data_IF_175543855562
#
_entry.id   IF_175543855562
#
_cell.length_a   1.000
_cell.length_b   1.000
_cell.length_c   1.000
_cell.angle_alpha   90.00
_cell.angle_beta   90.00
_cell.angle_gamma   90.00
#
_symmetry.space_group_name_H-M   'P 1'
#
loop_
_entity.id
_entity.type
_entity.pdbx_description
1 polymer ?
#
# COMPACT_ATOMS: atom_id res chain seq x y z
N UNK A 1 -26.40 -15.52 -12.42
CA UNK A 1 -26.47 -14.39 -12.08
C UNK A 1 -27.83 -13.94 -13.13
N UNK A 2 -28.82 -13.01 -12.38
CA UNK A 2 -29.89 -13.13 -13.80
C UNK A 2 -29.41 -11.68 -14.58
N UNK A 3 -30.04 -11.82 -15.73
CA UNK A 3 -29.81 -10.38 -16.58
C UNK A 3 -30.10 -9.36 -15.99
N UNK A 4 -30.73 -9.16 -15.17
CA UNK A 4 -31.95 -7.65 -14.57
C UNK A 4 -30.57 -7.33 -13.31
N UNK A 5 -29.53 -8.51 -12.60
CA UNK A 5 -29.00 -8.24 -11.74
C UNK A 5 -27.45 -7.68 -12.61
N UNK A 6 -27.16 -8.01 -13.68
CA UNK A 6 -25.90 -7.47 -14.88
C UNK A 6 -26.45 -5.84 -14.58
N UNK A 7 -27.55 -5.71 -15.05
CA UNK A 7 -27.49 -4.62 -16.19
C UNK A 7 -27.69 -3.20 -14.72
N UNK A 8 -28.33 -3.93 -13.43
CA UNK A 8 -28.43 -3.13 -12.42
C UNK A 8 -27.11 -2.55 -11.64
N UNK A 9 -25.52 -3.65 -11.73
CA UNK A 9 -24.16 -3.65 -11.56
C UNK A 9 -23.67 -2.67 -12.90
N UNK A 10 -23.74 -2.99 -13.75
CA UNK A 10 -23.18 -2.17 -15.03
C UNK A 10 -23.51 -0.58 -14.85
N UNK A 11 -25.39 0.04 -14.44
CA UNK A 11 -25.56 1.23 -13.78
C UNK A 11 -24.65 1.79 -13.34
N UNK A 12 -24.72 1.04 -12.05
CA UNK A 12 -23.90 1.53 -10.74
C UNK A 12 -22.49 1.82 -11.07
N UNK A 13 -21.86 1.02 -11.72
CA UNK A 13 -20.69 1.30 -12.33
C UNK A 13 -20.66 2.84 -12.76
N UNK A 14 -21.30 2.93 -14.01
CA UNK A 14 -21.24 3.97 -14.76
C UNK A 14 -21.72 4.89 -13.82
N UNK A 15 -22.26 5.10 -13.11
CA UNK A 15 -23.02 6.23 -12.28
C UNK A 15 -21.41 6.87 -11.18
N UNK A 16 -20.77 6.24 -10.76
CA UNK A 16 -19.84 5.93 -9.51
C UNK A 16 -18.65 5.90 -9.84
N UNK A 17 -18.53 5.08 -10.95
CA UNK A 17 -17.33 4.70 -11.91
C UNK A 17 -16.97 5.22 -12.96
N UNK A 18 -17.09 6.61 -13.84
CA UNK A 18 -17.51 7.10 -15.06
C UNK A 18 -16.08 6.70 -15.95
N UNK A 19 -14.60 6.78 -15.31
CA UNK A 19 -13.53 6.38 -15.65
C UNK A 19 -13.13 5.09 -15.33
N UNK A 20 -14.01 3.67 -14.89
CA UNK A 20 -13.25 2.92 -14.36
C UNK A 20 -13.29 2.86 -13.10
N UNK A 21 -13.41 1.64 -12.05
CA UNK A 21 -12.99 1.62 -11.02
C UNK A 21 -11.05 1.60 -10.98
N UNK A 22 -10.57 2.06 -10.25
CA UNK A 22 -9.15 1.77 -10.30
C UNK A 22 -9.21 2.03 -8.29
N UNK A 23 -8.34 1.04 -8.26
CA UNK A 23 -8.21 0.29 -6.86
C UNK A 23 -6.90 2.13 -6.35
N UNK A 24 -7.69 2.59 -5.14
CA UNK A 24 -6.93 3.02 -5.04
C UNK A 24 -5.17 2.25 -4.16
N UNK A 25 -4.13 2.79 -4.71
CA UNK A 25 -3.08 2.10 -3.68
C UNK A 25 -3.44 2.27 -2.31
N UNK A 26 -3.61 1.48 -1.00
CA UNK A 26 -3.54 1.72 0.42
C UNK A 26 -2.06 1.83 0.11
N UNK A 27 -1.09 3.17 0.17
CA UNK A 27 -0.20 3.83 0.39
C UNK A 27 -0.91 4.71 1.57
N UNK A 28 -0.22 4.26 2.79
CA UNK A 28 -0.16 5.72 4.16
C UNK A 28 0.67 6.93 3.57
N UNK A 29 0.48 8.11 3.54
CA UNK A 29 0.73 9.06 3.56
C UNK A 29 2.42 9.18 4.53
N UNK A 30 2.21 8.57 5.85
CA UNK A 30 2.79 8.57 6.77
C UNK A 30 4.71 7.77 5.75
N UNK A 31 5.39 8.40 6.51
CA UNK A 31 6.52 8.35 5.71
C UNK A 31 7.24 6.73 5.90
N UNK A 32 6.82 6.17 7.15
CA UNK A 32 7.09 4.83 7.11
C UNK A 32 6.69 3.73 6.38
N UNK A 33 5.98 4.02 5.42
CA UNK A 33 5.36 3.47 4.02
C UNK A 33 6.08 3.43 3.07
N UNK A 34 6.65 4.97 2.71
CA UNK A 34 7.29 5.69 1.36
C UNK A 34 8.80 4.69 1.18
N UNK A 35 8.92 4.15 -0.04
CA UNK A 35 9.96 3.75 -0.42
C UNK A 35 11.79 4.34 0.08
N UNK A 36 11.62 5.19 0.69
CA UNK A 36 12.53 6.11 1.12
C UNK A 36 12.47 6.04 2.62
N UNK A 37 11.86 6.05 3.35
CA UNK A 37 11.25 5.91 4.89
C UNK A 37 11.79 3.98 5.39
N UNK A 38 11.11 2.95 4.34
CA UNK A 38 11.13 1.75 4.17
C UNK A 38 13.13 1.68 4.39
N UNK A 39 13.89 2.09 3.29
CA UNK A 39 14.92 2.10 3.38
C UNK A 39 16.06 2.43 4.15
N UNK A 40 15.87 3.74 4.65
CA UNK A 40 16.36 4.27 5.96
C UNK A 40 16.12 3.31 7.47
N UNK A 41 14.66 3.10 7.44
CA UNK A 41 14.23 1.93 8.44
C UNK A 41 15.81 0.65 8.43
N UNK A 42 15.71 -0.17 7.18
CA UNK A 42 16.46 -0.97 6.92
C UNK A 42 17.90 -0.22 7.63
N UNK A 43 18.40 0.49 7.27
CA UNK A 43 19.78 1.05 7.11
C UNK A 43 20.06 1.03 9.11
N UNK A 44 19.11 1.75 9.72
CA UNK A 44 19.03 1.99 10.74
C UNK A 44 19.24 0.88 11.67
N UNK A 45 18.45 -0.12 11.53
CA UNK A 45 18.10 -1.64 11.87
C UNK A 45 19.56 -2.17 11.92
N UNK A 46 20.51 -2.01 10.85
CA UNK A 46 21.94 -3.26 10.44
C UNK A 46 22.57 -2.22 11.26
N UNK A 47 22.92 -0.84 10.95
CA UNK A 47 23.59 0.01 12.43
C UNK A 47 23.56 -0.56 13.89
N UNK A 48 22.32 -0.82 14.09
CA UNK A 48 22.12 -1.15 15.66
C UNK A 48 22.57 -2.28 15.61
N UNK A 49 22.01 -3.29 14.95
CA UNK A 49 22.49 -4.82 15.06
C UNK A 49 24.30 -5.06 14.62
N UNK A 50 24.81 -3.50 13.91
CA UNK A 50 26.35 -3.84 14.20
C UNK A 50 27.13 -3.23 15.27
N UNK A 51 26.81 -2.49 15.88
CA UNK A 51 26.67 -1.88 17.28
C UNK A 51 27.12 -2.36 18.60
N UNK A 52 25.44 -3.59 18.38
CA UNK A 52 25.32 -4.77 19.03
C UNK A 52 26.29 -5.66 19.00
N UNK A 53 26.80 -6.05 18.17
CA UNK A 53 27.49 -7.04 17.86
C UNK A 53 28.91 -6.80 18.17
N UNK A 54 29.62 -5.41 17.93
CA UNK A 54 30.70 -5.04 18.26
C UNK A 54 30.90 -4.73 19.69
N UNK A 55 29.66 -4.53 20.76
CA UNK A 55 29.34 -4.55 22.10
C UNK A 55 29.44 -5.79 22.77
N UNK A 56 29.49 -7.29 21.83
CA UNK A 56 29.50 -8.31 22.45
C UNK A 56 30.33 -9.72 21.98
N UNK A 57 31.19 -8.79 21.64
CA UNK A 57 32.65 -8.74 21.21
C UNK A 57 33.88 -8.98 22.40
#
# INVERSE_FOLDING_TARGET
>A
MSEKGLSILEGIKAQHFPNGYRQHKQGGKDFRFSRRGQIEMKRGAQARMQRLSEALK
#
